data_IF_062804455429
#
_entry.id   IF_062804455429
#
_cell.length_a   1.000
_cell.length_b   1.000
_cell.length_c   1.000
_cell.angle_alpha   90.00
_cell.angle_beta   90.00
_cell.angle_gamma   90.00
#
_symmetry.space_group_name_H-M   'P 1'
#
loop_
_entity.id
_entity.type
_entity.pdbx_description
1 polymer ?
#
# COMPACT_ATOMS: atom_id res chain seq x y z
N UNK A 1 8.64 18.78 -20.01
CA UNK A 1 10.12 18.97 -19.70
C UNK A 1 11.30 18.66 -21.25
N UNK A 2 11.92 19.84 -21.70
CA UNK A 2 12.66 19.39 -22.67
C UNK A 2 14.22 20.16 -22.14
N UNK A 3 15.10 19.51 -23.06
CA UNK A 3 16.30 20.33 -22.87
C UNK A 3 16.99 20.08 -24.16
N UNK A 4 17.69 21.46 -24.63
CA UNK A 4 18.19 21.53 -26.07
C UNK A 4 17.13 21.23 -27.71
N UNK A 5 15.72 21.41 -26.78
CA UNK A 5 14.80 20.97 -28.05
C UNK A 5 14.25 19.83 -27.82
N UNK A 6 15.50 18.86 -27.17
CA UNK A 6 14.86 17.16 -27.37
C UNK A 6 13.84 17.14 -26.09
N UNK A 7 12.85 16.11 -26.02
CA UNK A 7 12.03 15.34 -25.32
C UNK A 7 12.75 14.42 -23.99
N UNK A 8 12.90 14.40 -22.86
CA UNK A 8 13.34 13.39 -22.17
C UNK A 8 12.44 12.14 -22.27
N UNK A 9 12.79 10.93 -22.21
CA UNK A 9 12.67 9.42 -22.39
C UNK A 9 12.63 8.88 -20.82
N UNK A 10 11.27 7.98 -20.62
CA UNK A 10 11.41 7.21 -19.58
C UNK A 10 10.91 5.74 -19.97
N UNK A 11 11.53 4.55 -19.34
CA UNK A 11 11.40 2.77 -19.45
C UNK A 11 9.71 2.77 -19.41
N UNK A 12 9.21 2.03 -19.62
CA UNK A 12 8.07 1.17 -19.58
C UNK A 12 8.08 -0.18 -18.87
N UNK A 13 7.48 -0.54 -17.77
CA UNK A 13 7.60 -1.78 -17.46
C UNK A 13 6.91 -2.31 -18.40
N UNK A 14 6.92 -3.68 -19.13
CA UNK A 14 6.10 -4.18 -20.07
C UNK A 14 5.45 -6.07 -19.39
N UNK A 15 6.56 -5.84 -18.83
CA UNK A 15 6.41 -7.34 -17.43
C UNK A 15 5.26 -7.46 -16.31
N UNK A 16 4.33 -8.20 -16.48
CA UNK A 16 2.96 -7.84 -15.98
C UNK A 16 2.75 -9.00 -14.48
N UNK A 17 3.91 -8.77 -13.59
CA UNK A 17 4.16 -9.95 -12.53
C UNK A 17 4.82 -9.10 -10.90
N UNK A 18 4.25 -9.05 -10.30
CA UNK A 18 4.35 -8.69 -8.85
C UNK A 18 5.49 -9.11 -8.28
N UNK A 19 6.68 -7.93 -7.66
CA UNK A 19 7.37 -8.45 -6.50
C UNK A 19 6.99 -8.89 -5.81
N UNK A 20 7.73 -10.14 -5.32
CA UNK A 20 7.35 -10.98 -3.62
C UNK A 20 7.49 -9.74 -2.49
N UNK A 21 5.99 -9.30 -2.13
CA UNK A 21 6.01 -8.22 -0.89
C UNK A 21 7.06 -8.56 0.01
N UNK A 22 6.95 -10.18 0.16
CA UNK A 22 7.96 -10.82 1.58
C UNK A 22 9.69 -10.41 1.77
N UNK A 23 9.79 -9.72 0.31
CA UNK A 23 10.95 -9.41 0.21
C UNK A 23 11.22 -7.73 0.12
N UNK A 24 10.45 -7.26 0.25
CA UNK A 24 10.03 -5.32 0.59
C UNK A 24 10.33 -5.05 1.66
N UNK A 25 11.12 -4.46 2.00
CA UNK A 25 11.15 -3.78 3.48
C UNK A 25 10.91 -2.15 3.35
N UNK A 26 9.71 -1.59 3.90
CA UNK A 26 9.17 -0.67 2.92
C UNK A 26 9.60 0.84 4.01
N UNK A 27 10.17 0.29 5.17
CA UNK A 27 11.32 1.71 5.58
C UNK A 27 12.09 1.57 5.31
N UNK A 28 12.88 1.32 4.32
CA UNK A 28 13.87 1.71 3.61
C UNK A 28 13.51 2.63 2.33
N UNK A 29 12.46 2.69 1.83
CA UNK A 29 11.77 3.11 0.74
C UNK A 29 11.09 4.33 0.73
N UNK A 30 11.57 5.46 -0.33
CA UNK A 30 10.55 7.05 -0.18
C UNK A 30 9.41 6.69 -0.98
N UNK A 31 8.83 7.97 -0.70
CA UNK A 31 7.01 7.90 -1.25
C UNK A 31 7.17 7.58 -2.42
N UNK A 32 8.36 8.39 -3.00
CA UNK A 32 8.46 7.74 -4.86
C UNK A 32 8.25 6.50 -4.83
N UNK A 33 9.26 5.99 -4.52
CA UNK A 33 9.54 4.56 -4.71
C UNK A 33 8.31 3.62 -4.05
N UNK A 34 7.38 3.64 -3.15
CA UNK A 34 5.97 3.50 -3.12
C UNK A 34 5.22 3.71 -3.71
N UNK A 35 5.19 4.75 -4.43
CA UNK A 35 3.97 5.18 -4.94
C UNK A 35 4.05 4.81 -6.64
N UNK A 36 5.47 4.23 -7.13
CA UNK A 36 5.98 3.98 -8.00
C UNK A 36 5.47 2.46 -8.08
N UNK A 37 5.91 1.47 -6.88
CA UNK A 37 5.41 -0.10 -6.96
C UNK A 37 4.08 0.00 -7.27
N UNK A 38 3.33 1.12 -6.22
CA UNK A 38 2.05 1.01 -6.13
C UNK A 38 0.75 0.89 -7.56
N UNK A 39 1.67 2.19 -8.57
CA UNK A 39 1.02 2.33 -9.42
C UNK A 39 1.33 1.28 -10.68
N UNK A 40 2.56 0.39 -10.39
CA UNK A 40 3.47 -0.80 -11.01
C UNK A 40 1.85 -2.07 -10.89
N UNK A 41 1.53 -1.53 -9.42
CA UNK A 41 0.50 -3.44 -8.91
C UNK A 41 -0.53 -2.82 -9.76
N UNK A 42 -1.29 -1.40 -9.40
CA UNK A 42 -2.70 -0.97 -9.96
C UNK A 42 -2.76 -1.12 -11.46
N UNK A 43 -1.13 -1.19 -12.35
CA UNK A 43 -1.36 -1.70 -13.58
C UNK A 43 -1.62 -2.76 -13.86
N UNK A 44 -0.70 -3.59 -13.30
CA UNK A 44 -1.09 -5.36 -13.15
C UNK A 44 -2.39 -5.57 -13.15
N UNK A 45 -2.99 -5.55 -11.78
CA UNK A 45 -4.76 -5.37 -12.01
C UNK A 45 -6.10 -4.82 -12.83
N UNK A 46 -5.31 -4.10 -13.42
CA UNK A 46 -5.87 -3.22 -13.88
C UNK A 46 -6.24 -4.28 -15.50
N UNK A 47 -4.69 -4.68 -16.50
CA UNK A 47 -4.69 -5.35 -17.17
C UNK A 47 -5.13 -6.71 -16.77
N UNK A 48 -4.54 -7.56 -16.26
CA UNK A 48 -4.62 -9.01 -15.60
C UNK A 48 -5.95 -9.09 -15.16
N UNK A 49 -6.37 -8.57 -14.06
CA UNK A 49 -7.55 -8.86 -13.86
C UNK A 49 -8.38 -9.02 -14.12
N UNK A 50 -9.61 -8.48 -15.54
CA UNK A 50 -10.69 -8.96 -16.28
C UNK A 50 -9.97 -10.26 -17.34
N UNK A 51 -8.95 -10.31 -17.39
CA UNK A 51 -8.11 -11.45 -18.05
C UNK A 51 -7.97 -13.03 -17.64
N UNK A 52 -8.08 -12.92 -16.20
CA UNK A 52 -7.86 -13.46 -15.14
C UNK A 52 -9.61 -14.35 -15.26
N UNK A 53 -10.32 -13.43 -14.66
CA UNK A 53 -11.86 -13.62 -14.97
C UNK A 53 -12.54 -14.11 -16.10
N UNK A 54 -12.14 -13.77 -17.28
CA UNK A 54 -12.34 -14.47 -18.30
C UNK A 54 -12.52 -15.98 -18.83
N UNK A 55 -11.02 -16.25 -18.06
CA UNK A 55 -10.21 -17.46 -18.49
C UNK A 55 -11.25 -18.16 -17.14
N UNK A 56 -11.73 -17.61 -16.23
CA UNK A 56 -12.15 -18.86 -15.37
C UNK A 56 -11.39 -18.69 -14.10
N UNK A 57 -10.44 -17.85 -14.33
CA UNK A 57 -8.91 -18.57 -13.31
C UNK A 57 -9.13 -17.67 -11.96
N UNK A 58 -10.11 -18.45 -10.83
CA UNK A 58 -10.24 -17.41 -10.10
C UNK A 58 -9.47 -17.28 -8.67
N UNK A 59 -8.67 -18.67 -8.73
CA UNK A 59 -7.29 -18.48 -7.69
C UNK A 59 -6.07 -17.59 -7.87
N UNK A 60 -5.94 -17.91 -9.24
CA UNK A 60 -5.24 -16.76 -9.93
C UNK A 60 -5.46 -15.16 -9.71
N UNK A 61 -6.65 -14.77 -9.77
CA UNK A 61 -6.92 -13.56 -9.36
C UNK A 61 -7.18 -13.50 -8.31
N UNK A 62 -7.66 -14.37 -7.11
CA UNK A 62 -7.62 -13.86 -6.03
C UNK A 62 -5.99 -13.91 -5.55
N UNK A 63 -4.80 -14.44 -6.00
CA UNK A 63 -3.50 -14.44 -5.62
C UNK A 63 -2.90 -13.49 -5.83
N UNK A 64 -3.53 -12.90 -7.45
CA UNK A 64 -3.25 -11.68 -7.91
C UNK A 64 -3.54 -10.41 -6.99
N UNK A 65 -4.72 -10.18 -6.40
CA UNK A 65 -5.04 -9.11 -5.73
C UNK A 65 -4.76 -8.93 -4.19
N UNK A 66 -4.19 -10.57 -3.66
CA UNK A 66 -3.29 -9.86 -2.54
C UNK A 66 -1.93 -9.97 -2.55
N UNK A 67 -1.51 -10.19 -3.50
CA UNK A 67 0.31 -10.25 -4.28
C UNK A 67 0.19 -8.81 -4.67
N UNK A 68 -0.56 -7.77 -5.18
CA UNK A 68 -0.39 -6.43 -5.76
C UNK A 68 -1.13 -5.58 -4.31
N UNK A 69 -1.28 -5.54 -3.84
CA UNK A 69 -2.44 -4.82 -2.31
C UNK A 69 -0.91 -3.16 -2.21
N UNK A 70 -1.72 -2.58 -2.20
CA UNK A 70 -0.94 -1.07 -1.72
C UNK A 70 -0.28 -1.35 -0.78
N UNK A 71 1.17 -1.04 -1.07
CA UNK A 71 2.68 -1.04 -0.04
C UNK A 71 2.22 0.25 1.18
N UNK A 72 2.01 0.01 2.27
CA UNK A 72 2.21 1.46 3.02
C UNK A 72 3.23 1.70 3.96
N UNK A 73 3.68 2.87 4.41
CA UNK A 73 5.02 2.93 5.20
C UNK A 73 4.96 1.79 6.34
N UNK A 74 5.97 1.99 6.97
CA UNK A 74 5.95 0.28 7.92
C UNK A 74 5.53 0.96 9.22
N UNK A 75 4.18 0.48 9.73
CA UNK A 75 3.36 0.63 10.82
C UNK A 75 4.26 1.31 12.23
N UNK A 76 4.47 2.17 11.79
CA UNK A 76 4.71 3.19 13.75
C UNK A 76 3.99 3.93 14.25
N UNK A 77 2.59 4.24 13.88
CA UNK A 77 2.03 5.49 14.63
C UNK A 77 0.31 5.51 14.59
N UNK A 78 -0.25 3.92 14.44
CA UNK A 78 -1.52 3.79 14.49
C UNK A 78 -1.72 3.30 15.78
N UNK A 79 -1.25 2.49 15.99
CA UNK A 79 -1.39 1.61 17.89
C UNK A 79 -1.07 2.72 18.89
N UNK A 80 -0.26 3.99 18.74
CA UNK A 80 -0.11 4.75 20.11
C UNK A 80 -1.11 5.68 20.33
N UNK A 81 -1.75 6.19 19.23
CA UNK A 81 -2.51 7.49 19.40
C UNK A 81 -3.60 6.89 20.05
N UNK A 82 -4.40 5.68 19.05
CA UNK A 82 -5.80 5.06 20.08
C UNK A 82 -5.38 4.69 21.15
N UNK A 83 -4.44 3.56 21.75
CA UNK A 83 -4.03 3.51 23.22
C UNK A 83 -4.01 4.53 24.27
N UNK A 84 -3.82 5.53 23.84
CA UNK A 84 -3.71 6.91 24.41
C UNK A 84 -5.10 7.83 24.52
N UNK A 85 -5.72 7.53 23.56
CA UNK A 85 -7.17 8.24 24.02
C UNK A 85 -8.11 7.44 24.74
N UNK A 86 -8.01 6.23 24.77
CA UNK A 86 -8.62 5.09 25.46
C UNK A 86 -8.22 4.95 26.64
N UNK A 87 -6.91 5.35 27.32
CA UNK A 87 -6.45 5.37 28.15
C UNK A 87 -7.02 6.96 29.12
N UNK A 88 -6.71 7.65 28.66
CA UNK A 88 -7.05 9.27 29.04
C UNK A 88 -8.72 9.27 29.23
N UNK A 89 -10.19 8.90 28.31
CA UNK A 89 -10.88 8.95 28.56
C UNK A 89 -11.26 7.69 29.81
N UNK A 90 -10.13 6.91 30.38
CA UNK A 90 -10.88 5.78 31.37
C UNK A 90 -10.34 6.86 32.29
N UNK A 91 -9.00 7.48 32.13
CA UNK A 91 -8.89 8.17 34.00
C UNK A 91 -9.59 9.56 33.88
N UNK A 92 -10.18 9.75 32.77
CA UNK A 92 -11.50 10.82 33.03
C UNK A 92 -12.65 10.50 33.65
N UNK A 93 -13.09 8.95 33.39
CA UNK A 93 -14.06 8.47 34.17
C UNK A 93 -14.31 8.09 35.06
N UNK A 94 -12.73 7.50 35.84
CA UNK A 94 -12.27 7.16 37.26
C UNK A 94 -12.31 8.24 37.95
N UNK A 95 -11.65 9.48 37.37
CA UNK A 95 -12.31 10.88 38.41
C UNK A 95 -13.07 11.25 38.61
N UNK A 96 -14.56 10.88 37.76
CA UNK A 96 -15.97 11.68 37.77
C UNK A 96 -16.42 10.48 39.02
N UNK A 97 -15.85 9.43 38.86
CA UNK A 97 -16.85 8.40 39.80
C UNK A 97 -16.20 8.19 41.31
N UNK A 98 -14.74 9.08 41.50
CA UNK A 98 -14.33 8.89 42.86
C UNK A 98 -14.57 10.47 43.37
N UNK A 99 -15.05 11.16 43.35
CA UNK A 99 -15.33 12.45 43.78
C UNK A 99 -17.35 12.51 43.89
N UNK A 100 -17.97 11.38 43.93
CA UNK A 100 -19.46 10.89 44.63
C UNK A 100 -19.69 9.99 46.12
#
# INVERSE_FOLDING_TARGET
NTFGGEKYLTFEIVTLVPYDRKLINTTLMTEVQIKHVNKYYEKIRTILGPELQSQGLDEEYRWLEENTKPLSYGNFITASIGVLITTLIANLYLQQTVIY
#
